data_IF_437865373019
#
_entry.id   IF_437865373019
#
_cell.length_a   1.000
_cell.length_b   1.000
_cell.length_c   1.000
_cell.angle_alpha   90.00
_cell.angle_beta   90.00
_cell.angle_gamma   90.00
#
_symmetry.space_group_name_H-M   'P 1'
#
loop_
_entity.id
_entity.type
_entity.pdbx_description
1 polymer ?
#
# COMPACT_ATOMS: atom_id res chain seq x y z
N UNK A 1 -23.19 6.29 20.95
CA UNK A 1 -22.85 5.75 19.39
C UNK A 1 -23.93 5.68 19.06
N UNK A 2 -23.60 5.42 17.49
CA UNK A 2 -23.75 5.45 16.16
C UNK A 2 -25.71 4.48 16.57
N UNK A 3 -27.02 4.82 16.60
CA UNK A 3 -27.66 4.37 16.97
C UNK A 3 -28.32 3.30 15.57
N UNK A 4 -28.30 2.07 15.89
CA UNK A 4 -29.38 0.65 14.88
C UNK A 4 -30.37 1.59 14.28
N UNK A 5 -30.15 1.13 12.83
CA UNK A 5 -31.89 1.14 12.06
C UNK A 5 -32.47 0.10 12.75
N UNK A 6 -33.32 0.31 13.19
CA UNK A 6 -34.90 -0.11 13.67
C UNK A 6 -35.90 0.09 12.37
N UNK A 7 -36.47 -1.32 12.35
CA UNK A 7 -37.86 -1.50 11.76
C UNK A 7 -39.20 -1.01 12.96
N UNK A 8 -40.44 -1.01 12.16
CA UNK A 8 -41.01 -0.82 12.86
C UNK A 8 -41.79 -2.23 13.60
N UNK A 9 -41.62 -3.51 12.51
CA UNK A 9 -41.53 -4.88 13.21
C UNK A 9 -41.26 -4.74 14.36
N UNK A 10 -39.92 -4.34 15.22
CA UNK A 10 -39.08 -4.82 16.24
C UNK A 10 -39.33 -4.00 17.39
N UNK A 11 -40.35 -3.11 17.24
CA UNK A 11 -40.74 -2.22 18.02
C UNK A 11 -41.25 -2.22 19.72
N UNK A 12 -40.63 -2.47 20.70
CA UNK A 12 -40.94 -3.01 22.42
C UNK A 12 -40.61 -4.29 22.64
N UNK A 13 -39.46 -4.72 21.37
CA UNK A 13 -38.51 -6.09 21.92
C UNK A 13 -36.91 -5.88 22.19
N UNK A 14 -36.61 -6.32 23.30
CA UNK A 14 -35.57 -6.17 23.56
C UNK A 14 -35.05 -7.96 23.71
N UNK A 15 -33.63 -7.72 24.55
CA UNK A 15 -33.02 -8.77 24.91
C UNK A 15 -33.58 -9.85 25.48
N UNK A 16 -34.31 -9.72 26.43
CA UNK A 16 -35.35 -10.12 27.17
C UNK A 16 -36.28 -11.22 26.37
N UNK A 17 -37.06 -10.93 25.37
CA UNK A 17 -37.46 -11.58 24.31
C UNK A 17 -36.50 -12.33 23.16
N UNK A 18 -35.59 -11.92 23.18
CA UNK A 18 -34.54 -12.96 22.08
C UNK A 18 -34.32 -11.44 21.06
N UNK A 19 -34.70 -10.57 21.00
CA UNK A 19 -33.84 -9.37 19.99
C UNK A 19 -32.89 -8.96 20.11
N UNK A 20 -32.14 -8.76 19.19
CA UNK A 20 -31.02 -8.01 19.51
C UNK A 20 -30.74 -7.02 18.20
N UNK A 21 -30.27 -5.65 18.18
CA UNK A 21 -29.64 -4.98 16.79
C UNK A 21 -28.29 -5.58 16.85
N UNK A 22 -27.35 -4.87 16.03
CA UNK A 22 -26.04 -5.54 15.72
C UNK A 22 -25.54 -4.54 16.80
N UNK A 23 -26.03 -3.39 17.02
CA UNK A 23 -25.51 -2.18 17.94
C UNK A 23 -25.86 -2.96 19.62
N UNK A 24 -26.52 -3.61 19.67
CA UNK A 24 -26.75 -4.08 21.22
C UNK A 24 -25.63 -5.69 21.35
N UNK A 25 -25.65 -6.28 20.22
CA UNK A 25 -25.34 -7.72 20.24
C UNK A 25 -23.80 -7.86 20.09
N UNK A 26 -22.80 -7.29 18.95
CA UNK A 26 -21.96 -7.31 18.65
C UNK A 26 -21.05 -5.97 19.59
N UNK A 27 -21.23 -5.16 20.99
CA UNK A 27 -20.75 -4.82 21.98
C UNK A 27 -20.50 -5.94 22.98
N UNK A 28 -21.54 -6.81 23.04
CA UNK A 28 -21.57 -7.57 24.13
C UNK A 28 -20.60 -8.91 24.17
N UNK A 29 -20.30 -9.09 22.72
CA UNK A 29 -19.55 -10.15 22.10
C UNK A 29 -18.13 -9.90 22.43
N UNK A 30 -17.85 -8.42 21.92
CA UNK A 30 -16.80 -7.95 21.75
C UNK A 30 -16.04 -7.97 23.18
N UNK A 31 -17.09 -7.30 24.08
CA UNK A 31 -16.76 -7.00 25.62
C UNK A 31 -16.08 -8.47 26.33
N UNK A 32 -16.58 -9.46 26.02
CA UNK A 32 -16.54 -10.82 26.55
C UNK A 32 -15.11 -11.37 25.51
N UNK A 33 -14.90 -10.96 24.65
CA UNK A 33 -13.98 -11.75 23.90
C UNK A 33 -12.49 -10.71 23.54
N UNK A 34 -12.10 -9.72 23.77
CA UNK A 34 -11.51 -8.91 23.96
C UNK A 34 -10.56 -8.46 25.30
N UNK A 35 -9.59 -9.29 25.65
CA UNK A 35 -9.12 -8.83 26.80
C UNK A 35 -8.30 -6.81 26.62
N UNK A 36 -8.79 -6.21 27.40
CA UNK A 36 -8.69 -5.07 27.65
C UNK A 36 -9.41 -3.70 27.12
N UNK A 37 -10.57 -4.47 26.42
CA UNK A 37 -11.65 -3.65 25.93
C UNK A 37 -12.26 -2.97 27.29
N UNK A 38 -12.84 -3.79 28.25
CA UNK A 38 -13.65 -2.81 29.41
C UNK A 38 -12.77 -3.49 30.46
N UNK A 39 -13.08 -2.99 31.86
CA UNK A 39 -12.08 -3.09 32.90
C UNK A 39 -13.19 -4.07 33.66
N UNK A 40 -14.47 -4.01 33.09
CA UNK A 40 -15.16 -5.39 33.67
C UNK A 40 -14.86 -6.69 33.37
N UNK A 41 -15.02 -7.77 34.03
CA UNK A 41 -15.29 -8.94 33.68
C UNK A 41 -16.85 -9.46 32.66
N UNK A 42 -17.14 -9.25 31.43
CA UNK A 42 -18.32 -9.76 30.57
C UNK A 42 -18.02 -11.15 30.44
N UNK A 43 -19.25 -11.47 30.56
CA UNK A 43 -19.48 -13.30 29.49
C UNK A 43 -19.83 -13.21 28.88
N UNK A 44 -19.40 -13.80 27.48
CA UNK A 44 -20.09 -13.74 26.15
C UNK A 44 -21.74 -14.06 26.84
N UNK A 45 -22.90 -13.64 25.60
CA UNK A 45 -23.85 -13.76 25.51
C UNK A 45 -24.46 -15.21 25.37
N UNK A 46 -25.60 -15.46 26.18
CA UNK A 46 -25.50 -17.30 26.00
C UNK A 46 -27.24 -17.31 25.15
N UNK A 47 -26.61 -17.20 23.78
CA UNK A 47 -27.48 -17.53 22.96
C UNK A 47 -27.60 -19.42 22.20
N UNK A 48 -28.74 -20.02 22.66
CA UNK A 48 -29.55 -21.45 22.57
C UNK A 48 -30.26 -21.15 21.14
N UNK A 49 -30.41 -22.57 20.54
CA UNK A 49 -31.17 -22.49 19.31
C UNK A 49 -30.99 -21.96 17.73
N UNK A 50 -32.02 -21.54 17.37
CA UNK A 50 -31.62 -21.10 16.21
C UNK A 50 -31.88 -19.90 16.26
N UNK A 51 -31.14 -18.75 15.60
CA UNK A 51 -30.84 -17.85 15.40
C UNK A 51 -31.09 -17.07 14.12
N UNK A 52 -32.02 -15.63 14.02
CA UNK A 52 -32.06 -15.46 12.27
C UNK A 52 -31.07 -13.72 12.66
N UNK A 53 -30.15 -13.76 11.20
CA UNK A 53 -29.44 -12.75 11.32
C UNK A 53 -30.24 -11.77 10.06
N UNK A 54 -30.56 -10.54 10.31
CA UNK A 54 -31.04 -9.75 9.12
C UNK A 54 -30.66 -8.81 8.46
N UNK A 55 -29.96 -9.17 7.56
CA UNK A 55 -29.08 -8.39 6.55
C UNK A 55 -28.04 -8.98 5.64
N UNK A 56 -27.33 -8.29 4.81
CA UNK A 56 -26.21 -9.18 3.73
C UNK A 56 -25.01 -7.78 3.59
N UNK A 57 -24.66 -7.42 4.73
CA UNK A 57 -23.57 -6.69 4.96
C UNK A 57 -22.57 -7.01 5.87
N UNK A 58 -21.59 -6.40 6.24
CA UNK A 58 -20.52 -6.71 6.34
C UNK A 58 -20.82 -7.81 8.39
N UNK A 59 -21.71 -6.01 9.00
CA UNK A 59 -22.60 -6.24 10.49
C UNK A 59 -23.26 -7.84 10.35
N UNK A 60 -23.95 -8.18 9.44
CA UNK A 60 -25.04 -9.24 9.45
C UNK A 60 -23.90 -10.55 9.36
N UNK A 61 -22.55 -10.75 8.34
CA UNK A 61 -22.17 -11.47 8.72
C UNK A 61 -21.25 -11.86 9.68
N UNK A 62 -20.44 -11.01 10.21
CA UNK A 62 -20.37 -11.00 11.61
C UNK A 62 -21.28 -11.13 13.53
N UNK A 63 -22.54 -10.72 12.70
CA UNK A 63 -23.39 -10.80 13.60
C UNK A 63 -23.82 -12.48 13.65
N UNK A 64 -23.68 -13.19 12.62
CA UNK A 64 -23.77 -14.93 11.98
C UNK A 64 -22.73 -15.68 12.75
N UNK A 65 -21.51 -15.61 12.65
CA UNK A 65 -20.43 -16.00 12.82
C UNK A 65 -19.98 -16.13 14.48
N UNK A 66 -20.65 -14.57 15.12
CA UNK A 66 -20.31 -14.70 16.05
C UNK A 66 -21.63 -14.82 17.35
N UNK A 67 -22.63 -15.24 16.65
CA UNK A 67 -24.31 -15.80 17.04
C UNK A 67 -23.36 -17.31 17.45
N UNK A 68 -22.65 -18.35 16.64
CA UNK A 68 -22.25 -19.57 16.67
C UNK A 68 -20.99 -19.61 17.69
N UNK A 69 -20.22 -18.73 18.22
CA UNK A 69 -19.42 -18.76 19.35
C UNK A 69 -20.14 -18.33 20.73
N UNK A 70 -21.51 -17.60 20.50
CA UNK A 70 -22.19 -17.26 21.36
C UNK A 70 -23.26 -18.61 21.80
N UNK A 71 -22.88 -20.10 21.12
CA UNK A 71 -23.35 -20.89 21.41
C UNK A 71 -24.34 -21.65 20.11
N UNK A 72 -24.90 -20.98 19.62
CA UNK A 72 -26.18 -20.88 18.70
C UNK A 72 -26.16 -22.24 17.82
N UNK A 73 -27.43 -23.17 17.57
CA UNK A 73 -27.30 -24.52 17.11
C UNK A 73 -27.24 -24.18 15.78
N UNK A 74 -28.22 -22.95 14.98
CA UNK A 74 -27.86 -23.07 13.90
C UNK A 74 -28.37 -21.52 13.43
N UNK A 75 -27.54 -20.88 12.27
CA UNK A 75 -27.66 -19.65 12.10
C UNK A 75 -28.12 -19.09 10.63
N UNK A 76 -29.62 -18.90 10.60
CA UNK A 76 -30.05 -18.18 9.31
C UNK A 76 -29.44 -17.29 9.12
N UNK A 77 -28.88 -16.26 8.38
CA UNK A 77 -28.68 -14.99 7.46
C UNK A 77 -30.06 -14.93 6.37
N UNK A 78 -30.57 -13.71 6.75
CA UNK A 78 -32.16 -13.41 5.79
C UNK A 78 -32.02 -12.25 5.69
N UNK A 79 -32.04 -12.02 4.41
CA UNK A 79 -32.04 -10.48 3.48
C UNK A 79 -32.83 -10.68 2.76
N UNK A 80 -33.56 -9.45 2.39
CA UNK A 80 -34.68 -9.05 1.20
C UNK A 80 -34.42 -8.66 -0.29
N UNK A 81 -32.99 -9.36 -0.70
CA UNK A 81 -32.79 -9.37 -2.38
C UNK A 81 -32.14 -10.76 -2.79
N UNK A 82 -31.42 -10.86 -3.56
CA UNK A 82 -30.68 -12.16 -3.92
C UNK A 82 -29.65 -11.90 -3.69
N UNK A 83 -28.61 -13.18 -3.80
CA UNK A 83 -27.16 -13.10 -3.45
C UNK A 83 -26.33 -12.21 -4.42
N UNK A 84 -27.00 -12.27 -5.88
CA UNK A 84 -25.96 -10.95 -6.21
C UNK A 84 -26.08 -10.05 -5.37
N UNK A 85 -27.18 -9.29 -4.15
CA UNK A 85 -27.19 -8.53 -4.25
C UNK A 85 -26.82 -7.58 -2.71
N UNK A 86 -25.96 -9.05 -2.33
CA UNK A 86 -25.05 -8.89 -1.16
C UNK A 86 -24.12 -7.67 -1.14
N UNK A 87 -23.77 -7.07 -0.33
CA UNK A 87 -23.13 -5.84 -0.03
C UNK A 87 -21.56 -5.62 0.32
N UNK A 88 -21.39 -7.06 1.11
CA UNK A 88 -20.36 -7.41 1.61
C UNK A 88 -19.24 -7.95 0.45
N UNK A 89 -18.14 -8.01 0.98
CA UNK A 89 -17.12 -9.04 -0.09
C UNK A 89 -17.35 -10.22 0.08
N UNK A 90 -16.91 -11.31 -1.04
CA UNK A 90 -17.36 -12.36 -1.41
C UNK A 90 -16.47 -13.28 -0.02
N UNK A 91 -15.57 -12.60 0.58
CA UNK A 91 -14.40 -13.11 1.50
C UNK A 91 -15.03 -12.97 3.03
N UNK A 92 -15.61 -12.02 2.96
CA UNK A 92 -16.63 -11.92 3.97
C UNK A 92 -17.90 -12.81 4.50
N UNK A 93 -18.60 -12.71 3.14
CA UNK A 93 -19.97 -13.90 3.07
C UNK A 93 -19.09 -15.48 3.76
N UNK A 94 -18.08 -15.67 2.64
CA UNK A 94 -17.73 -16.97 2.90
C UNK A 94 -17.15 -17.94 4.23
N UNK A 95 -16.57 -16.72 4.87
CA UNK A 95 -16.78 -17.35 6.82
C UNK A 95 -17.48 -17.65 6.93
N UNK A 96 -19.08 -16.65 6.91
CA UNK A 96 -20.46 -17.62 7.45
C UNK A 96 -20.60 -19.23 6.44
N UNK A 97 -20.27 -19.27 5.38
CA UNK A 97 -20.45 -20.64 4.74
C UNK A 97 -19.98 -21.49 4.79
N UNK A 98 -18.67 -21.34 4.95
CA UNK A 98 -18.34 -22.57 5.42
C UNK A 98 -17.90 -23.02 7.16
N UNK A 99 -18.84 -22.14 7.92
CA UNK A 99 -19.44 -21.97 9.34
C UNK A 99 -20.91 -22.84 9.18
N UNK A 100 -20.89 -22.90 7.99
CA UNK A 100 -22.69 -23.65 7.84
C UNK A 100 -23.75 -22.82 8.17
N UNK A 101 -23.82 -21.08 7.94
CA UNK A 101 -24.53 -20.28 7.85
C UNK A 101 -25.55 -20.63 6.86
N UNK A 102 -26.73 -20.78 6.93
CA UNK A 102 -27.73 -21.32 5.86
C UNK A 102 -28.09 -19.45 5.71
N UNK A 103 -28.24 -19.44 3.98
CA UNK A 103 -28.55 -17.99 3.22
C UNK A 103 -30.08 -18.01 2.78
N UNK A 104 -30.67 -17.82 3.29
CA UNK A 104 -32.27 -17.02 3.01
C UNK A 104 -32.27 -16.16 2.02
N UNK A 105 -32.47 -16.07 0.95
CA UNK A 105 -32.51 -14.50 0.00
C UNK A 105 -34.13 -14.62 -0.13
N UNK A 106 -34.38 -12.83 -0.08
CA UNK A 106 -36.01 -12.70 -1.30
C UNK A 106 -36.78 -12.70 -0.25
N UNK A 107 -36.63 -12.08 1.16
CA UNK A 107 -37.21 -12.34 2.50
C UNK A 107 -37.28 -10.99 3.07
N UNK A 108 -38.56 -10.45 3.13
CA UNK A 108 -38.71 -8.91 3.93
C UNK A 108 -39.77 -9.43 5.37
N UNK A 109 -38.82 -8.98 6.36
CA UNK A 109 -39.45 -9.13 7.91
C UNK A 109 -40.44 -8.54 7.80
N UNK A 110 -41.54 -9.40 8.35
CA UNK A 110 -43.31 -9.15 8.20
C UNK A 110 -43.66 -9.02 10.08
N UNK A 111 -43.41 -10.10 10.78
CA UNK A 111 -43.70 -10.18 12.22
C UNK A 111 -43.43 -11.23 12.64
N UNK A 112 -42.65 -10.30 13.98
CA UNK A 112 -41.93 -11.85 15.49
C UNK A 112 -42.97 -12.49 15.62
N UNK A 113 -43.27 -13.68 15.98
CA UNK A 113 -43.72 -14.83 16.36
C UNK A 113 -43.51 -14.94 18.00
N UNK A 114 -44.04 -14.72 19.34
CA UNK A 114 -44.37 -14.24 20.64
C UNK A 114 -44.75 -15.07 21.11
N UNK A 115 -44.49 -16.65 21.86
CA UNK A 115 -45.28 -17.41 23.07
C UNK A 115 -44.31 -17.58 24.01
N UNK A 116 -45.39 -16.93 25.47
CA UNK A 116 -44.53 -17.16 26.73
C UNK A 116 -43.45 -16.05 27.27
N UNK A 117 -43.15 -14.62 26.41
CA UNK A 117 -42.57 -13.55 26.61
C UNK A 117 -41.53 -13.95 25.51
N UNK A 118 -41.01 -15.06 25.00
CA UNK A 118 -39.85 -15.48 23.80
C UNK A 118 -40.36 -15.24 22.54
N UNK A 119 -39.21 -14.64 21.46
CA UNK A 119 -39.61 -15.12 20.20
C UNK A 119 -39.34 -17.00 20.06
N UNK A 120 -40.44 -17.31 19.18
CA UNK A 120 -40.51 -18.70 18.92
C UNK A 120 -40.40 -18.93 17.34
N UNK A 121 -40.63 -17.93 16.67
CA UNK A 121 -40.79 -17.81 14.98
C UNK A 121 -40.25 -16.49 14.67
N UNK A 122 -40.34 -16.10 13.38
CA UNK A 122 -40.40 -14.98 12.15
C UNK A 122 -41.01 -15.12 10.83
N UNK A 123 -42.05 -14.50 10.41
CA UNK A 123 -42.81 -14.20 9.59
C UNK A 123 -42.28 -13.68 8.80
N UNK A 124 -41.98 -14.08 6.88
CA UNK A 124 -41.41 -12.61 6.21
C UNK A 124 -42.36 -13.11 5.30
N UNK A 125 -42.47 -11.98 3.94
CA UNK A 125 -42.82 -11.62 2.72
C UNK A 125 -41.76 -12.33 2.00
N UNK A 126 -42.50 -12.90 0.61
CA UNK A 126 -41.72 -13.47 -0.48
C UNK A 126 -41.26 -11.67 -1.44
N UNK A 127 -39.64 -11.26 -1.52
CA UNK A 127 -40.17 -10.10 -2.30
C UNK A 127 -39.33 -10.58 -3.77
N UNK A 128 -39.62 -9.87 -4.79
CA UNK A 128 -38.90 -10.06 -5.93
C UNK A 128 -38.82 -8.88 -6.90
N UNK A 129 -38.15 -8.70 -7.77
CA UNK A 129 -37.37 -7.64 -8.31
C UNK A 129 -38.59 -7.38 -10.18
N UNK A 130 -39.05 -6.38 -10.80
CA UNK A 130 -39.86 -6.55 -11.30
C UNK A 130 -38.91 -6.22 -12.73
N UNK A 131 -39.83 -6.11 -13.33
CA UNK A 131 -38.73 -5.61 -14.61
C UNK A 131 -38.13 -3.78 -15.02
N UNK A 132 -39.00 -3.16 -14.06
CA UNK A 132 -38.39 -1.57 -13.76
C UNK A 132 -36.98 -1.47 -13.04
N UNK A 133 -37.28 -2.80 -12.26
CA UNK A 133 -35.95 -2.77 -11.16
C UNK A 133 -35.82 -2.91 -10.00
N UNK A 134 -37.60 -2.28 -9.08
CA UNK A 134 -38.41 -2.21 -8.24
C UNK A 134 -38.74 -3.04 -7.35
N UNK A 135 -38.10 -3.35 -6.39
CA UNK A 135 -38.14 -4.68 -4.94
C UNK A 135 -39.67 -4.34 -4.88
N UNK A 136 -40.41 -5.36 -5.08
CA UNK A 136 -41.86 -5.60 -4.23
C UNK A 136 -41.90 -6.69 -3.51
N UNK A 137 -42.96 -6.48 -2.24
CA UNK A 137 -43.97 -7.50 -1.19
C UNK A 137 -44.75 -8.28 -1.76
N UNK A 138 -44.21 -9.96 -2.05
CA UNK A 138 -45.62 -10.64 -2.72
C UNK A 138 -46.81 -10.76 -1.21
N UNK A 139 -47.58 -9.87 -0.63
CA UNK A 139 -48.57 -10.30 0.35
C UNK A 139 -49.01 -11.24 0.64
N UNK A 140 -49.33 -12.42 -0.49
CA UNK A 140 -49.70 -13.82 -0.65
C UNK A 140 -48.79 -14.81 -0.16
N UNK A 141 -47.79 -14.57 -0.55
CA UNK A 141 -46.43 -15.67 -0.35
C UNK A 141 -45.88 -15.24 1.33
N UNK A 142 -46.42 -15.96 1.93
CA UNK A 142 -45.65 -15.58 3.61
C UNK A 142 -44.75 -17.24 3.58
N UNK A 143 -43.77 -16.93 4.51
CA UNK A 143 -42.86 -17.90 4.96
C UNK A 143 -42.56 -17.94 6.40
N UNK A 144 -42.55 -19.13 7.42
CA UNK A 144 -42.56 -18.70 8.56
C UNK A 144 -41.30 -19.49 9.07
N UNK A 145 -40.21 -18.51 9.66
CA UNK A 145 -39.38 -19.74 9.97
C UNK A 145 -39.15 -19.73 11.58
N UNK A 146 -38.92 -20.92 12.18
CA UNK A 146 -38.66 -21.04 13.23
C UNK A 146 -37.57 -20.51 13.96
N UNK A 147 -37.86 -19.74 15.08
CA UNK A 147 -35.76 -19.22 15.78
C UNK A 147 -36.37 -18.65 17.37
N UNK A 148 -35.17 -18.71 17.74
CA UNK A 148 -35.46 -18.48 18.97
C UNK A 148 -34.60 -16.84 19.46
N UNK A 149 -33.42 -16.73 18.82
CA UNK A 149 -33.29 -15.38 18.84
C UNK A 149 -33.25 -14.54 17.34
N UNK A 150 -33.38 -12.96 17.33
CA UNK A 150 -33.65 -12.65 16.26
C UNK A 150 -32.46 -11.54 16.34
N UNK A 151 -31.78 -11.07 15.54
CA UNK A 151 -30.41 -10.22 15.16
C UNK A 151 -30.88 -9.23 14.02
N UNK A 152 -30.89 -7.78 13.96
CA UNK A 152 -31.14 -7.00 13.08
C UNK A 152 -29.75 -6.67 12.67
N UNK A 153 -29.28 -6.97 11.78
CA UNK A 153 -28.24 -5.76 11.48
C UNK A 153 -28.23 -4.62 9.98
N UNK A 154 -29.49 -4.07 9.73
CA UNK A 154 -29.82 -2.98 8.76
C UNK A 154 -28.51 -2.13 8.70
N UNK A 155 -28.06 -1.90 9.64
CA UNK A 155 -26.54 -0.82 9.72
C UNK A 155 -26.76 0.49 10.60
N UNK A 156 -26.31 1.18 10.61
CA UNK A 156 -26.47 2.59 11.67
C UNK A 156 -26.70 3.84 11.15
N UNK A 157 -27.27 5.04 12.18
CA UNK A 157 -27.89 6.28 11.91
C UNK A 157 -27.50 7.24 12.78
N UNK A 158 -27.67 8.27 12.45
CA UNK A 158 -27.22 9.45 13.55
C UNK A 158 -28.88 9.86 13.66
N UNK A 159 -29.50 9.45 15.02
CA UNK A 159 -30.79 10.16 15.00
C UNK A 159 -31.22 10.64 16.16
N UNK A 160 -30.02 10.80 17.09
CA UNK A 160 -30.27 11.19 18.55
C UNK A 160 -30.46 12.80 18.31
N UNK A 161 -31.33 13.50 18.76
CA UNK A 161 -31.81 15.04 19.08
C UNK A 161 -30.60 15.42 19.78
N UNK A 162 -30.44 14.84 20.88
CA UNK A 162 -28.94 15.71 21.52
C UNK A 162 -27.70 16.30 20.78
N UNK A 163 -27.48 14.82 19.72
CA UNK A 163 -26.34 14.96 19.34
C UNK A 163 -26.43 15.93 18.03
N UNK A 164 -27.40 15.61 17.47
CA UNK A 164 -27.71 16.96 15.85
C UNK A 164 -27.70 18.43 17.03
N UNK A 165 -28.48 18.66 17.80
CA UNK A 165 -28.27 19.74 18.44
C UNK A 165 -26.82 20.55 18.77
N UNK A 166 -26.22 19.17 19.30
CA UNK A 166 -25.07 19.69 19.69
C UNK A 166 -24.12 20.38 18.50
N UNK A 167 -24.30 19.95 17.01
CA UNK A 167 -23.76 20.08 16.24
C UNK A 167 -24.39 21.39 15.16
N UNK A 168 -25.47 21.74 15.55
CA UNK A 168 -25.89 23.04 15.09
C UNK A 168 -24.45 24.41 15.21
N UNK A 169 -24.28 24.85 14.11
CA UNK A 169 -25.30 25.01 12.81
C UNK A 169 -24.73 24.36 11.59
N UNK A 170 -24.08 23.33 11.92
CA UNK A 170 -23.70 22.61 10.49
C UNK A 170 -25.14 22.28 9.73
N UNK A 171 -25.11 22.20 8.39
CA UNK A 171 -26.13 21.78 7.32
C UNK A 171 -25.62 20.16 6.97
N UNK A 172 -26.76 20.09 6.84
CA UNK A 172 -26.88 18.10 7.44
C UNK A 172 -27.99 18.04 5.57
N UNK A 173 -27.25 16.40 5.31
CA UNK A 173 -27.74 16.10 3.64
C UNK A 173 -28.91 15.60 4.09
N UNK A 174 -29.89 15.34 2.97
CA UNK A 174 -31.09 14.08 2.85
C UNK A 174 -31.02 13.06 3.42
N UNK A 175 -29.85 12.70 3.68
CA UNK A 175 -29.59 10.94 4.73
C UNK A 175 -29.40 11.29 6.07
N UNK A 176 -29.50 12.87 6.61
CA UNK A 176 -29.53 13.61 8.12
C UNK A 176 -28.14 13.14 8.59
N UNK A 177 -27.51 13.21 7.94
CA UNK A 177 -26.39 13.23 8.08
C UNK A 177 -25.02 14.93 7.58
N UNK A 178 -24.33 15.26 8.45
CA UNK A 178 -23.13 16.17 8.14
C UNK A 178 -22.97 16.78 6.65
N UNK A 179 -23.20 17.66 6.05
CA UNK A 179 -22.84 18.09 4.81
C UNK A 179 -21.41 18.15 4.88
N UNK A 180 -20.98 17.49 3.97
CA UNK A 180 -19.44 18.19 3.81
C UNK A 180 -18.86 18.15 2.09
N UNK A 181 -17.97 19.03 1.88
CA UNK A 181 -16.97 19.07 1.10
C UNK A 181 -16.17 17.83 0.60
N UNK A 182 -16.28 17.13 -0.72
CA UNK A 182 -15.27 16.05 -0.75
C UNK A 182 -14.06 16.16 -1.31
N UNK A 183 -13.81 17.21 -1.22
CA UNK A 183 -12.54 17.77 -1.31
C UNK A 183 -11.72 17.87 -0.06
N UNK A 184 -12.22 18.65 0.76
CA UNK A 184 -11.44 19.14 1.68
C UNK A 184 -12.19 18.48 2.97
N UNK A 185 -12.77 18.17 2.69
CA UNK A 185 -14.09 17.37 3.81
C UNK A 185 -14.08 18.67 5.50
N UNK A 186 -14.04 19.89 4.79
CA UNK A 186 -15.03 20.81 5.24
C UNK A 186 -16.36 20.79 5.41
N UNK A 187 -17.27 20.94 6.30
CA UNK A 187 -19.01 21.58 6.54
C UNK A 187 -19.43 22.44 6.19
N UNK A 188 -20.36 22.74 6.18
CA UNK A 188 -20.46 24.16 6.33
C UNK A 188 -20.39 25.21 6.84
N UNK A 189 -19.49 24.83 8.07
CA UNK A 189 -18.79 26.04 8.90
C UNK A 189 -17.48 26.09 8.72
N UNK A 190 -16.20 27.00 8.36
CA UNK A 190 -15.34 26.87 8.62
C UNK A 190 -14.76 26.64 9.80
N UNK A 191 -13.57 25.66 9.73
CA UNK A 191 -12.95 25.48 11.14
C UNK A 191 -13.54 23.79 11.48
N UNK A 192 -14.34 23.79 10.82
CA UNK A 192 -15.92 22.34 11.56
C UNK A 192 -15.34 21.43 10.28
N UNK A 193 -14.40 20.08 10.48
CA UNK A 193 -14.54 18.85 9.53
C UNK A 193 -15.01 17.90 10.06
N UNK A 194 -15.80 16.56 8.64
CA UNK A 194 -16.15 15.58 9.43
C UNK A 194 -15.42 14.46 8.03
N UNK A 195 -15.66 13.04 8.76
CA UNK A 195 -14.70 12.11 8.29
C UNK A 195 -15.26 10.31 8.55
N UNK A 196 -15.01 9.76 7.76
CA UNK A 196 -15.92 8.40 8.44
C UNK A 196 -16.95 7.78 8.36
N UNK A 197 -17.60 7.45 8.85
CA UNK A 197 -19.10 6.84 8.13
C UNK A 197 -19.80 8.10 9.24
N UNK A 198 -19.27 9.06 9.66
CA UNK A 198 -20.32 10.21 9.74
C UNK A 198 -20.62 11.20 8.75
N UNK A 199 -19.90 10.93 8.11
CA UNK A 199 -19.66 11.71 6.55
C UNK A 199 -20.77 10.80 5.59
N UNK A 200 -21.26 9.69 5.57
CA UNK A 200 -21.88 8.95 4.69
C UNK A 200 -21.03 8.49 3.47
N UNK A 201 -20.03 8.65 3.50
CA UNK A 201 -19.20 8.70 2.08
C UNK A 201 -18.57 7.15 2.72
N UNK A 202 -17.81 7.04 3.42
CA UNK A 202 -16.88 5.42 3.95
C UNK A 202 -17.99 4.29 4.42
N UNK A 203 -17.33 3.09 4.00
CA UNK A 203 -17.79 2.20 4.34
C UNK A 203 -16.92 1.27 4.88
N UNK A 204 -15.72 1.42 5.25
CA UNK A 204 -14.55 0.88 4.98
C UNK A 204 -13.50 1.72 6.17
N UNK A 205 -13.09 0.85 6.94
CA UNK A 205 -11.58 1.45 8.05
C UNK A 205 -10.60 2.21 6.76
N UNK A 206 -10.36 1.81 5.89
CA UNK A 206 -9.25 2.48 5.34
C UNK A 206 -10.22 3.36 4.50
N UNK A 207 -11.67 3.75 4.11
CA UNK A 207 -11.68 5.01 3.26
C UNK A 207 -11.81 6.21 5.00
N UNK A 208 -12.52 5.85 5.70
CA UNK A 208 -12.83 6.20 7.00
C UNK A 208 -11.60 6.70 7.80
N UNK A 209 -9.91 5.98 7.14
CA UNK A 209 -8.41 6.98 7.88
C UNK A 209 -8.43 7.61 6.87
N UNK A 210 -8.51 7.36 4.90
CA UNK A 210 -8.60 8.39 4.39
C UNK A 210 -9.20 9.95 4.56
N UNK A 211 -10.47 9.28 4.86
CA UNK A 211 -11.27 10.98 5.47
C UNK A 211 -10.32 11.81 6.54
N UNK A 212 -9.95 11.00 7.30
CA UNK A 212 -8.89 11.76 8.36
C UNK A 212 -7.39 12.18 7.80
N UNK A 213 -7.11 11.44 7.00
CA UNK A 213 -5.91 11.97 6.33
C UNK A 213 -6.10 12.80 5.82
N UNK A 214 -7.34 12.99 4.70
CA UNK A 214 -7.77 13.87 3.64
C UNK A 214 -7.82 15.26 4.52
N UNK A 215 -9.14 15.07 5.40
CA UNK A 215 -9.10 16.35 6.18
C UNK A 215 -7.81 17.19 7.38
N UNK A 216 -6.85 16.16 7.87
CA UNK A 216 -5.81 16.87 8.30
C UNK A 216 -5.33 17.79 7.39
N UNK A 217 -4.95 17.74 6.04
CA UNK A 217 -4.45 18.75 5.43
C UNK A 217 -5.18 20.21 5.27
N UNK A 218 -6.03 20.46 5.20
CA UNK A 218 -6.94 21.16 5.09
C UNK A 218 -7.55 21.88 6.89
N UNK A 219 -7.79 20.91 7.58
CA UNK A 219 -7.51 21.46 9.09
C UNK A 219 -5.74 21.95 9.41
N UNK A 220 -4.56 21.62 8.80
CA UNK A 220 -3.65 22.44 8.60
C UNK A 220 -3.67 23.98 8.20
N UNK A 221 -4.38 23.73 6.79
CA UNK A 221 -4.16 25.15 5.77
C UNK A 221 -5.06 26.02 6.51
N UNK A 222 -6.21 25.83 7.16
CA UNK A 222 -7.22 26.25 7.61
C UNK A 222 -6.95 26.84 9.11
N UNK A 223 -6.18 26.44 9.91
CA UNK A 223 -5.44 26.89 11.32
C UNK A 223 -4.21 27.54 10.74
N UNK A 224 -2.93 27.61 9.81
CA UNK A 224 -2.38 28.40 9.18
C UNK A 224 -2.87 29.64 8.84
N UNK A 225 -4.02 29.72 8.20
CA UNK A 225 -4.55 30.96 7.41
C UNK A 225 -4.93 31.73 8.59
N UNK A 226 -5.31 31.22 9.84
CA UNK A 226 -6.16 31.83 11.28
C UNK A 226 -5.02 32.92 11.55
N UNK A 227 -3.31 32.25 11.43
CA UNK A 227 -2.00 33.15 12.56
C UNK A 227 -1.30 33.85 11.00
N UNK A 228 -2.62 34.21 9.84
CA UNK A 228 -1.93 35.02 9.38
C UNK A 228 -0.05 34.21 8.01
N UNK A 229 -0.27 32.90 8.47
CA UNK A 229 0.79 31.87 7.74
C UNK A 229 0.46 31.05 6.26
N UNK A 230 0.57 31.24 5.50
CA UNK A 230 0.56 30.34 3.83
C UNK A 230 1.33 29.20 4.26
N UNK A 231 0.90 27.44 3.36
CA UNK A 231 1.35 26.70 2.82
C UNK A 231 1.08 26.19 1.90
N UNK A 232 1.94 25.35 1.16
CA UNK A 232 2.36 25.02 0.03
C UNK A 232 0.72 24.64 -0.88
N UNK A 233 0.76 25.17 -2.04
CA UNK A 233 -0.72 24.43 -2.91
C UNK A 233 -0.39 23.01 -2.91
N UNK A 234 0.59 22.24 -3.23
CA UNK A 234 0.67 20.62 -3.06
C UNK A 234 0.82 20.28 -1.70
N UNK A 235 -0.65 19.14 -1.68
CA UNK A 235 0.02 18.80 -0.38
C UNK A 235 1.22 17.99 0.47
N UNK A 236 1.80 18.21 1.58
CA UNK A 236 2.71 18.12 2.17
C UNK A 236 2.56 17.13 3.47
N UNK A 237 2.16 15.65 3.71
CA UNK A 237 1.50 15.31 4.81
C UNK A 237 2.68 14.23 4.99
N UNK A 238 3.38 14.63 6.03
CA UNK A 238 4.54 13.83 6.69
C UNK A 238 4.38 12.56 6.48
N UNK A 239 5.64 11.80 6.37
CA UNK A 239 5.78 10.01 5.96
C UNK A 239 5.76 9.68 7.87
N UNK A 240 5.56 8.37 7.98
CA UNK A 240 5.86 7.79 9.27
C UNK A 240 7.32 7.64 9.53
N UNK A 241 8.14 7.90 10.78
CA UNK A 241 8.88 7.65 11.10
C UNK A 241 9.16 7.20 12.49
N UNK A 242 10.38 6.14 12.60
CA UNK A 242 10.81 5.86 13.90
C UNK A 242 12.18 6.27 14.22
N UNK A 243 12.65 5.44 15.28
CA UNK A 243 14.24 6.03 15.71
C UNK A 243 14.83 4.98 14.83
N UNK A 244 14.34 4.27 13.99
CA UNK A 244 15.33 3.23 12.51
C UNK A 244 15.90 4.47 12.27
N UNK A 245 14.80 5.21 11.66
CA UNK A 245 15.32 6.31 10.52
C UNK A 245 16.56 7.27 10.85
N UNK A 246 16.63 7.21 11.96
CA UNK A 246 18.13 7.85 12.75
C UNK A 246 19.15 7.57 12.32
N UNK A 247 19.15 6.20 12.37
CA UNK A 247 20.79 5.16 11.95
C UNK A 247 21.56 5.97 11.03
N UNK A 248 22.39 6.42 11.30
CA UNK A 248 23.92 6.67 10.23
C UNK A 248 24.34 5.65 9.58
N UNK A 249 24.04 5.44 8.13
CA UNK A 249 24.22 4.60 7.51
C UNK A 249 25.96 5.07 6.24
N UNK A 250 26.54 6.43 6.65
CA UNK A 250 27.56 6.78 5.79
C UNK A 250 28.91 6.45 6.24
N UNK A 251 29.56 5.52 5.31
CA UNK A 251 30.71 5.28 5.46
C UNK A 251 31.94 5.82 4.49
N UNK A 252 33.29 6.16 5.08
CA UNK A 252 34.54 6.33 4.11
C UNK A 252 35.29 5.57 3.59
N UNK A 253 35.76 5.09 2.58
CA UNK A 253 36.42 4.47 1.81
C UNK A 253 37.36 5.60 1.06
N UNK A 254 38.64 4.99 1.41
CA UNK A 254 39.82 5.80 -0.12
C UNK A 254 39.54 7.29 -0.04
N UNK A 255 39.34 7.74 1.26
CA UNK A 255 39.37 9.68 0.87
C UNK A 255 38.20 10.07 1.00
N UNK A 256 37.33 9.70 0.51
CA UNK A 256 35.93 9.52 -0.30
C UNK A 256 34.87 9.27 0.71
N UNK A 257 33.96 10.07 0.94
CA UNK A 257 32.84 9.61 2.07
C UNK A 257 31.72 9.59 1.37
N UNK A 258 30.92 8.45 1.46
CA UNK A 258 29.92 7.98 0.59
C UNK A 258 28.49 8.16 1.99
N UNK A 259 27.52 9.32 1.60
CA UNK A 259 26.15 9.13 2.14
C UNK A 259 25.29 7.91 2.83
N UNK A 260 25.57 6.90 1.53
CA UNK A 260 25.16 5.47 2.47
C UNK A 260 25.97 4.32 1.21
N UNK A 261 26.40 2.94 1.61
CA UNK A 261 27.33 2.23 0.86
C UNK A 261 26.74 1.85 -0.49
N UNK A 262 25.58 2.41 -1.36
CA UNK A 262 25.07 1.88 -1.97
C UNK A 262 25.47 2.68 -3.26
N UNK A 263 25.89 1.81 -4.38
CA UNK A 263 26.17 2.22 -5.20
C UNK A 263 25.85 1.89 -6.26
N UNK A 264 25.28 2.29 -7.98
CA UNK A 264 25.17 1.42 -9.48
C UNK A 264 26.52 1.16 -9.88
N UNK A 265 26.85 -0.67 -10.21
CA UNK A 265 27.96 -0.67 -10.95
C UNK A 265 28.24 -0.35 -11.78
N UNK A 266 29.41 -0.42 -12.59
CA UNK A 266 29.52 -0.02 -14.39
C UNK A 266 28.76 -1.27 -14.92
N UNK A 267 27.95 -0.93 -15.74
CA UNK A 267 26.77 -1.88 -15.91
C UNK A 267 25.71 -0.96 -16.81
N UNK A 268 24.69 -2.27 -17.20
CA UNK A 268 23.35 -1.35 -18.35
C UNK A 268 22.40 -0.56 -17.30
N UNK A 269 22.37 -0.59 -15.64
CA UNK A 269 21.52 0.56 -15.04
C UNK A 269 22.48 2.15 -15.26
N UNK A 270 23.92 1.96 -16.02
CA UNK A 270 24.41 2.94 -15.93
C UNK A 270 24.84 3.56 -17.59
N UNK A 271 24.25 2.63 -18.56
CA UNK A 271 24.59 2.87 -19.83
C UNK A 271 24.09 4.55 -20.13
N UNK A 272 23.01 5.42 -19.36
CA UNK A 272 23.53 7.16 -19.66
C UNK A 272 23.71 7.60 -18.10
N UNK A 273 24.04 9.26 -18.29
CA UNK A 273 24.13 10.12 -17.48
C UNK A 273 22.74 10.30 -16.88
N UNK A 274 21.59 10.27 -17.68
CA UNK A 274 20.61 11.00 -17.28
C UNK A 274 20.04 9.52 -16.12
N UNK A 275 19.89 8.27 -16.38
CA UNK A 275 20.10 7.05 -15.56
C UNK A 275 20.92 7.69 -14.13
N UNK A 276 22.07 7.59 -14.21
CA UNK A 276 22.81 7.94 -12.86
C UNK A 276 21.75 9.44 -12.23
N UNK A 277 21.27 9.92 -13.28
CA UNK A 277 21.07 11.36 -12.52
C UNK A 277 19.72 11.00 -11.38
N UNK A 278 18.80 10.12 -12.01
CA UNK A 278 17.80 9.24 -11.53
C UNK A 278 17.71 9.00 -10.42
N UNK A 279 18.96 8.10 -10.45
CA UNK A 279 19.15 6.96 -9.25
C UNK A 279 20.02 8.50 -8.02
N UNK A 280 20.59 9.04 -8.54
CA UNK A 280 20.58 10.18 -7.22
C UNK A 280 20.40 10.72 -6.70
N UNK A 281 18.63 10.93 -7.67
CA UNK A 281 17.58 11.84 -7.15
C UNK A 281 16.69 11.49 -6.10
N UNK A 282 16.89 9.37 -6.68
CA UNK A 282 16.48 8.04 -6.17
C UNK A 282 16.78 7.82 -4.52
N UNK A 283 18.42 8.59 -4.13
CA UNK A 283 19.40 8.55 -3.20
C UNK A 283 19.77 7.78 -3.14
N UNK A 284 20.48 7.09 -4.12
CA UNK A 284 21.72 6.06 -4.51
C UNK A 284 23.65 7.10 -3.93
N UNK A 285 24.06 6.59 -3.20
CA UNK A 285 25.04 7.76 -2.31
C UNK A 285 26.60 7.74 -3.99
N UNK A 286 26.76 6.48 -4.70
CA UNK A 286 27.61 6.61 -5.90
C UNK A 286 27.39 5.81 -7.03
N UNK A 287 27.63 6.09 -8.27
CA UNK A 287 27.54 5.25 -9.08
C UNK A 287 28.78 5.40 -10.04
N UNK A 288 28.84 4.26 -11.01
CA UNK A 288 30.11 3.97 -11.91
C UNK A 288 29.28 4.67 -13.05
N UNK A 289 30.10 5.53 -14.18
CA UNK A 289 30.18 5.35 -15.71
C UNK A 289 30.13 4.08 -16.33
N UNK A 290 28.80 3.61 -16.98
CA UNK A 290 28.99 2.36 -18.17
C UNK A 290 30.79 2.63 -18.52
N UNK A 291 31.51 2.00 -18.28
CA UNK A 291 32.90 1.78 -19.20
C UNK A 291 33.35 2.55 -20.38
N UNK A 292 33.85 3.25 -20.63
CA UNK A 292 34.48 3.94 -21.51
C UNK A 292 35.77 4.24 -22.54
N UNK A 293 36.03 4.37 -23.26
CA UNK A 293 37.39 4.75 -23.84
C UNK A 293 37.50 5.72 -24.90
N UNK A 294 38.75 5.33 -25.22
CA UNK A 294 39.32 6.32 -26.25
C UNK A 294 38.31 6.53 -27.74
N UNK A 295 38.03 7.39 -28.72
CA UNK A 295 37.45 7.67 -29.63
C UNK A 295 38.10 6.14 -30.45
N UNK A 296 39.41 6.09 -30.88
CA UNK A 296 39.65 4.99 -31.45
C UNK A 296 39.66 3.85 -31.17
N UNK A 297 38.97 3.28 -29.73
CA UNK A 297 38.74 1.89 -29.34
C UNK A 297 36.89 1.79 -29.34
N UNK A 298 36.33 2.95 -30.22
CA UNK A 298 35.17 2.53 -29.88
C UNK A 298 34.23 1.44 -30.33
N UNK A 299 33.57 0.78 -29.87
CA UNK A 299 32.83 -0.77 -30.45
C UNK A 299 31.55 -0.50 -30.65
N UNK A 300 30.86 -1.66 -31.26
CA UNK A 300 29.44 -1.84 -31.98
C UNK A 300 28.65 -2.78 -30.72
N UNK A 301 27.80 -2.57 -30.11
CA UNK A 301 27.35 -3.92 -29.60
C UNK A 301 26.18 -4.76 -30.18
N UNK A 302 26.03 -6.31 -29.96
CA UNK A 302 25.05 -6.90 -30.79
C UNK A 302 23.96 -7.03 -30.42
N UNK A 303 22.77 -7.63 -31.12
CA UNK A 303 21.39 -8.15 -30.60
C UNK A 303 21.44 -9.43 -30.97
N UNK A 304 20.81 -10.97 -29.75
CA UNK A 304 20.43 -10.37 -28.91
C UNK A 304 21.58 -10.00 -27.67
N UNK A 305 21.47 -9.64 -26.56
CA UNK A 305 23.00 -9.83 -25.36
C UNK A 305 23.29 -9.59 -23.98
N UNK A 306 21.68 -9.47 -23.65
CA UNK A 306 21.40 -9.95 -22.08
C UNK A 306 20.12 -11.01 -21.96
N UNK A 307 20.34 -11.84 -21.25
CA UNK A 307 19.49 -12.95 -21.27
C UNK A 307 19.27 -13.65 -19.84
N UNK A 308 18.14 -13.91 -19.52
CA UNK A 308 17.73 -14.92 -17.97
C UNK A 308 18.85 -15.66 -17.47
N UNK A 309 19.00 -16.10 -16.56
CA UNK A 309 19.38 -16.66 -15.76
C UNK A 309 18.72 -18.15 -16.00
N UNK A 310 19.43 -19.76 -16.57
CA UNK A 310 18.99 -20.82 -16.17
C UNK A 310 19.16 -21.36 -14.72
N UNK A 311 19.69 -20.38 -13.65
CA UNK A 311 19.97 -20.86 -12.42
C UNK A 311 19.37 -21.69 -11.25
N UNK A 312 17.72 -21.09 -11.94
CA UNK A 312 16.71 -21.11 -11.13
C UNK A 312 15.57 -22.03 -11.43
N UNK A 313 15.76 -22.80 -12.42
CA UNK A 313 14.85 -23.19 -13.28
C UNK A 313 14.01 -22.33 -14.39
N UNK A 314 12.64 -22.64 -14.85
CA UNK A 314 12.06 -22.31 -15.70
C UNK A 314 11.05 -20.67 -14.82
N UNK A 315 11.37 -20.41 -14.00
CA UNK A 315 10.99 -19.46 -13.41
C UNK A 315 11.49 -17.90 -14.01
N UNK A 316 10.24 -17.41 -14.87
CA UNK A 316 10.24 -15.80 -15.19
C UNK A 316 9.32 -14.50 -14.40
N UNK A 317 9.58 -13.37 -14.82
CA UNK A 317 9.17 -12.36 -14.31
C UNK A 317 10.21 -12.28 -12.96
N UNK A 318 9.70 -11.53 -11.61
CA UNK A 318 10.45 -11.02 -10.43
C UNK A 318 11.83 -12.15 -10.12
N UNK A 319 12.90 -11.51 -9.22
CA UNK A 319 13.75 -11.84 -8.91
C UNK A 319 14.80 -13.21 -9.26
N UNK A 320 15.06 -12.46 -10.59
CA UNK A 320 15.89 -13.44 -11.43
C UNK A 320 17.10 -13.99 -10.72
N UNK A 321 17.02 -15.31 -10.96
CA UNK A 321 18.13 -16.07 -10.12
C UNK A 321 19.84 -15.42 -10.67
N UNK A 322 19.93 -15.24 -11.63
CA UNK A 322 21.24 -14.51 -12.46
C UNK A 322 20.93 -13.96 -14.30
N UNK A 323 21.69 -13.19 -14.66
CA UNK A 323 21.59 -12.47 -15.86
C UNK A 323 23.02 -13.41 -16.44
N UNK A 324 23.09 -13.73 -17.82
CA UNK A 324 23.87 -13.59 -18.68
C UNK A 324 24.11 -12.59 -19.34
N UNK A 325 25.23 -11.99 -19.98
CA UNK A 325 25.66 -11.04 -20.60
C UNK A 325 26.56 -11.45 -21.94
N UNK A 326 27.00 -10.18 -22.94
CA UNK A 326 27.86 -10.43 -23.93
C UNK A 326 28.04 -9.11 -24.28
N UNK A 327 27.25 -8.24 -23.76
CA UNK A 327 27.46 -6.53 -23.44
C UNK A 327 29.25 -6.11 -23.54
N UNK A 328 29.52 -4.96 -24.81
CA UNK A 328 30.50 -4.66 -24.55
C UNK A 328 30.90 -3.54 -23.73
N UNK A 329 31.81 -2.45 -23.44
CA UNK A 329 32.05 -1.32 -22.79
C UNK A 329 30.71 -0.26 -23.66
N UNK A 330 30.71 1.03 -23.10
CA UNK A 330 30.05 1.95 -23.76
C UNK A 330 30.20 2.03 -25.10
N UNK A 331 28.89 1.89 -25.73
CA UNK A 331 28.99 3.00 -27.19
C UNK A 331 28.91 4.52 -27.44
N UNK A 332 28.96 4.99 -25.71
CA UNK A 332 29.03 6.34 -26.31
C UNK A 332 30.52 6.77 -25.90
N UNK A 333 30.52 8.28 -26.09
CA UNK A 333 32.31 8.14 -26.14
C UNK A 333 33.02 9.08 -25.39
N UNK A 334 33.76 8.74 -24.75
CA UNK A 334 34.92 9.48 -23.52
C UNK A 334 34.11 11.40 -23.34
N UNK A 335 34.08 12.34 -24.33
CA UNK A 335 33.35 13.34 -24.60
C UNK A 335 32.42 13.47 -23.82
N UNK A 336 31.08 12.34 -23.93
CA UNK A 336 29.68 12.47 -23.78
C UNK A 336 30.20 11.99 -22.23
N UNK A 337 30.68 11.17 -22.11
CA UNK A 337 31.16 10.56 -20.59
C UNK A 337 31.53 11.69 -19.59
N UNK A 338 32.68 12.17 -20.12
CA UNK A 338 33.56 13.25 -19.42
C UNK A 338 32.83 14.62 -19.59
N UNK A 339 31.79 15.30 -20.53
CA UNK A 339 30.95 16.42 -20.22
C UNK A 339 29.70 15.43 -19.13
N UNK A 340 29.54 14.29 -19.29
CA UNK A 340 28.03 14.04 -17.99
C UNK A 340 28.92 13.91 -16.82
N UNK A 341 30.08 13.38 -16.32
CA UNK A 341 30.58 13.73 -15.14
C UNK A 341 30.64 15.22 -14.46
N UNK A 342 31.27 15.87 -15.74
CA UNK A 342 30.77 17.54 -15.04
C UNK A 342 29.47 18.07 -14.85
N UNK A 343 28.44 17.54 -15.43
CA UNK A 343 27.42 18.31 -15.36
C UNK A 343 26.84 17.09 -13.96
N UNK A 344 26.92 15.73 -13.48
CA UNK A 344 26.99 15.09 -12.42
C UNK A 344 27.12 15.61 -10.88
N UNK A 345 28.03 15.90 -11.04
CA UNK A 345 29.25 16.39 -9.72
C UNK A 345 28.85 17.77 -9.48
N UNK A 346 28.41 18.69 -10.90
CA UNK A 346 27.85 20.43 -10.62
C UNK A 346 26.41 20.01 -9.59
N UNK A 347 25.90 19.29 -10.64
CA UNK A 347 24.35 19.47 -9.97
C UNK A 347 24.29 18.15 -8.57
N UNK A 348 25.17 17.47 -7.85
CA UNK A 348 25.21 15.72 -7.43
C UNK A 348 26.62 16.56 -6.26
N UNK A 349 26.98 17.40 -5.58
CA UNK A 349 28.14 17.67 -5.64
C UNK A 349 28.50 16.36 -3.89
N UNK A 350 27.31 16.46 -3.63
CA UNK A 350 27.86 15.34 -2.12
C UNK A 350 27.52 13.41 -2.81
N UNK A 351 27.53 13.18 -3.94
CA UNK A 351 26.96 12.12 -4.38
C UNK A 351 28.40 11.64 -5.16
N UNK A 352 29.00 10.33 -5.44
CA UNK A 352 30.33 9.83 -5.17
C UNK A 352 30.27 9.59 -6.97
N UNK A 353 30.85 9.97 -7.97
CA UNK A 353 31.20 9.80 -9.90
C UNK A 353 32.27 8.93 -9.73
N UNK A 354 32.04 8.03 -9.75
CA UNK A 354 33.56 7.20 -10.36
C UNK A 354 33.71 6.81 -11.66
N UNK A 355 34.33 7.17 -12.64
CA UNK A 355 34.62 6.88 -13.96
C UNK A 355 35.14 5.38 -14.04
N UNK A 356 34.01 4.76 -14.82
CA UNK A 356 34.90 3.34 -15.34
C UNK A 356 35.50 3.54 -16.99
N UNK A 357 36.87 3.00 -16.91
CA UNK A 357 37.72 3.58 -18.33
C UNK A 357 38.39 2.03 -18.83
N UNK A 358 38.68 2.11 -19.77
CA UNK A 358 39.42 0.97 -20.38
C UNK A 358 39.79 1.41 -21.38
N UNK A 359 41.42 0.61 -21.61
CA UNK A 359 42.38 1.05 -22.62
C UNK A 359 42.96 -0.65 -23.17
N UNK A 360 43.47 -0.28 -24.55
CA UNK A 360 44.56 -0.93 -25.04
C UNK A 360 45.61 -1.30 -23.99
N UNK A 361 46.50 -2.17 -23.85
CA UNK A 361 48.00 -2.70 -23.17
C UNK A 361 48.82 -1.72 -23.85
N UNK A 362 48.77 -0.32 -23.51
CA UNK A 362 49.53 1.15 -24.09
C UNK A 362 49.11 2.14 -22.68
N UNK A 363 50.67 2.79 -22.25
CA UNK A 363 50.82 3.42 -21.48
C UNK A 363 50.31 4.92 -21.66
N UNK A 364 50.20 5.41 -23.11
CA UNK A 364 50.15 6.41 -23.18
C UNK A 364 48.49 6.60 -23.16
N UNK A 365 47.98 5.68 -23.92
CA UNK A 365 46.66 5.67 -23.57
C UNK A 365 45.86 5.45 -22.92
N UNK A 366 46.31 4.58 -21.74
CA UNK A 366 45.75 5.08 -20.03
C UNK A 366 46.02 6.17 -19.52
N UNK A 367 47.56 6.94 -19.56
CA UNK A 367 47.24 8.31 -19.41
C UNK A 367 46.47 9.50 -19.72
N UNK A 368 45.96 9.38 -20.85
CA UNK A 368 45.37 9.90 -21.67
C UNK A 368 43.99 9.72 -20.93
N UNK A 369 43.26 8.87 -21.23
CA UNK A 369 42.11 8.89 -20.61
C UNK A 369 41.14 9.15 -19.10
N UNK A 370 42.46 8.56 -18.32
CA UNK A 370 42.95 8.57 -16.75
C UNK A 370 42.83 10.17 -16.63
N UNK A 371 43.62 11.08 -17.08
CA UNK A 371 43.93 12.63 -17.09
C UNK A 371 42.58 13.48 -17.86
N UNK A 372 41.48 12.82 -19.05
CA UNK A 372 40.30 13.09 -19.28
C UNK A 372 39.23 12.87 -18.34
N UNK A 373 39.23 11.48 -17.80
CA UNK A 373 38.52 11.50 -16.74
C UNK A 373 38.64 12.11 -15.72
N UNK A 374 39.76 12.23 -15.12
CA UNK A 374 40.34 13.34 -13.47
C UNK A 374 39.82 14.79 -13.86
N UNK A 375 40.15 15.36 -14.88
CA UNK A 375 39.93 16.10 -15.14
C UNK A 375 38.51 17.03 -15.67
N UNK A 376 37.31 16.06 -16.21
CA UNK A 376 35.71 15.83 -15.76
C UNK A 376 35.57 16.04 -14.80
N UNK A 377 36.13 15.94 -13.59
CA UNK A 377 35.47 16.26 -11.88
C UNK A 377 35.50 14.82 -11.71
N UNK A 378 35.62 13.34 -12.12
CA UNK A 378 35.24 12.43 -11.09
C UNK A 378 36.19 12.51 -10.25
N UNK A 379 35.20 12.02 -9.06
CA UNK A 379 35.75 11.86 -7.15
C UNK A 379 37.06 10.29 -7.28
N UNK A 380 36.60 9.33 -8.04
CA UNK A 380 37.62 8.15 -8.47
C UNK A 380 37.51 7.15 -9.59
N UNK A 381 38.32 6.83 -10.47
CA UNK A 381 38.39 5.97 -11.21
C UNK A 381 38.58 4.61 -10.87
N UNK A 382 37.35 3.65 -11.88
CA UNK A 382 37.66 2.41 -11.82
C UNK A 382 38.23 1.96 -12.94
N UNK A 383 39.31 0.91 -13.18
CA UNK A 383 40.03 0.64 -13.87
C UNK A 383 39.49 -0.63 -14.72
N UNK A 384 38.61 -1.10 -15.48
CA UNK A 384 38.11 -2.11 -16.79
C UNK A 384 38.98 -2.82 -17.26
N UNK A 385 39.40 -4.06 -16.58
CA UNK A 385 40.58 -5.10 -17.04
C UNK A 385 40.05 -6.58 -18.22
N UNK A 386 39.11 -6.03 -18.72
CA UNK A 386 38.56 -7.12 -19.52
C UNK A 386 39.25 -7.10 -20.99
N UNK A 387 40.20 -5.57 -21.34
CA UNK A 387 40.94 -5.75 -22.63
C UNK A 387 41.79 -7.01 -22.95
N UNK A 388 41.59 -7.25 -23.98
CA UNK A 388 42.55 -8.73 -24.59
C UNK A 388 44.13 -8.45 -24.66
N UNK A 389 44.92 -9.05 -23.93
CA UNK A 389 46.47 -8.95 -23.82
C UNK A 389 46.84 -9.67 -25.39
N UNK A 390 47.34 -9.13 -25.89
CA UNK A 390 48.32 -10.33 -27.14
C UNK A 390 47.66 -11.51 -27.26
N UNK A 391 48.80 -12.30 -28.00
CA UNK A 391 48.77 -14.17 -27.79
C UNK A 391 49.33 -14.21 -26.61
N UNK A 392 48.47 -14.94 -25.80
CA UNK A 392 48.70 -15.20 -24.20
C UNK A 392 49.84 -16.65 -24.61
N UNK A 393 51.31 -16.53 -23.91
CA UNK A 393 52.28 -17.47 -24.32
C UNK A 393 52.38 -18.28 -22.86
N UNK A 394 51.50 -18.06 -21.70
CA UNK A 394 51.64 -19.47 -21.00
C UNK A 394 50.40 -19.32 -19.83
N UNK A 395 49.50 -19.70 -20.70
CA UNK A 395 47.98 -20.28 -19.98
C UNK A 395 47.52 -19.31 -18.94
N UNK A 396 47.79 -17.88 -19.21
CA UNK A 396 47.11 -16.61 -18.30
C UNK A 396 46.25 -15.93 -18.52
N UNK A 397 44.94 -16.61 -19.46
CA UNK A 397 44.12 -16.44 -19.76
C UNK A 397 44.49 -15.39 -21.39
N UNK A 398 43.15 -14.32 -21.38
CA UNK A 398 43.61 -13.40 -22.56
C UNK A 398 43.06 -12.10 -22.10
N UNK A 399 42.39 -11.68 -20.96
CA UNK A 399 42.25 -10.22 -20.85
C UNK A 399 43.50 -10.05 -19.90
N UNK A 400 43.95 -8.54 -19.55
CA UNK A 400 44.38 -7.91 -18.96
C UNK A 400 44.78 -8.58 -17.40
N UNK A 401 43.37 -8.57 -16.58
CA UNK A 401 43.16 -8.75 -15.43
C UNK A 401 43.69 -10.18 -14.78
N UNK A 402 43.51 -10.91 -15.91
CA UNK A 402 44.51 -12.65 -15.85
C UNK A 402 46.11 -12.69 -15.53
N UNK A 403 46.52 -11.59 -15.88
CA UNK A 403 48.25 -11.60 -15.68
C UNK A 403 48.57 -10.98 -14.83
N UNK A 404 49.71 -11.52 -14.22
CA UNK A 404 50.33 -10.41 -12.73
C UNK A 404 50.68 -9.29 -12.96
N UNK A 405 49.77 -8.77 -11.66
CA UNK A 405 49.30 -7.50 -11.54
C UNK A 405 50.94 -6.60 -11.58
N UNK A 406 50.89 -5.92 -12.57
CA UNK A 406 51.71 -4.46 -12.00
C UNK A 406 52.19 -3.24 -13.14
N UNK A 407 52.16 -3.64 -14.25
CA UNK A 407 52.12 -2.53 -15.49
C UNK A 407 51.11 -1.44 -15.61
N UNK A 408 49.55 -1.86 -15.71
CA UNK A 408 48.81 -0.98 -15.84
C UNK A 408 48.42 0.74 -15.01
N UNK A 409 48.67 -0.21 -13.29
CA UNK A 409 48.49 0.42 -12.27
C UNK A 409 49.82 1.56 -11.96
N UNK A 410 50.54 0.87 -12.62
CA UNK A 410 51.84 1.40 -12.38
C UNK A 410 51.80 3.13 -13.40
N UNK A 411 51.53 2.65 -14.40
CA UNK A 411 51.16 3.67 -15.67
C UNK A 411 50.93 5.36 -14.85
N UNK A 412 49.68 4.55 -14.20
CA UNK A 412 48.69 5.75 -13.74
C UNK A 412 49.55 6.43 -12.50
N UNK A 413 50.05 5.26 -11.85
CA UNK A 413 50.34 6.30 -10.03
C UNK A 413 51.72 7.60 -10.55
N UNK A 414 52.28 7.14 -11.30
CA UNK A 414 53.22 8.73 -12.07
C UNK A 414 52.92 9.30 -12.73
N UNK A 415 51.33 9.44 -13.36
CA UNK A 415 50.96 10.68 -14.72
C UNK A 415 49.10 11.26 -13.60
N UNK A 416 49.20 11.06 -12.62
CA UNK A 416 48.21 11.48 -11.70
C UNK A 416 48.72 12.00 -10.68
N UNK A 417 48.65 13.20 -9.90
CA UNK A 417 48.56 13.51 -8.91
C UNK A 417 48.57 12.42 -7.63
N UNK A 418 49.25 12.82 -6.92
CA UNK A 418 49.33 11.61 -5.88
C UNK A 418 47.91 11.58 -4.76
N UNK A 419 47.35 10.53 -4.82
CA UNK A 419 46.09 10.14 -4.97
C UNK A 419 46.31 10.09 -3.38
N UNK A 420 45.61 11.63 -2.60
CA UNK A 420 45.62 11.17 -0.95
C UNK A 420 44.82 10.39 -0.14
#
# INVERSE_FOLDING_TARGET
LPEPKKESVFQGLGIEEGFYTSKDFLPLVSMASKPGICGCRSSLPSIQGTVIVLGAGDTAFDCATSALRCGARRVFVVFRKGFTNIRAVPEEMELAREEKCEFLPFLSPRKVVIKGGKIVAMEFLRTEQDEDGNWNEDKEQTIRLRADIVISAFGSTLNDPKVKEALYPLKFNSWGLPEVDLETMQTSEPGIFAGGDISGLANTTVESVNDGKQASWFMHKYIQSLYGATVPAVPQLPLFYTPIDLVDISIEMAGLRFSNPFGLASATPTTSSSMIRRAFEAGWAFALTKTFSLDKDIITNVSPRIIRGTTIGPMYGPGQGSFLNIELISEKTAAYWCRSITELKLDFPDKIVIASIMCSYNKEDWTELSKMAEASGADALELNLSCPHGMGERGMGLACGQVGFFKSVSFLRGSTAPFH
#
